data_IF_115166776913
#
_entry.id   IF_115166776913
#
_cell.length_a   1.000
_cell.length_b   1.000
_cell.length_c   1.000
_cell.angle_alpha   90.00
_cell.angle_beta   90.00
_cell.angle_gamma   90.00
#
_symmetry.space_group_name_H-M   'P 1'
#
loop_
_entity.id
_entity.type
_entity.pdbx_description
1 polymer ?
#
# COMPACT_ATOMS: atom_id res chain seq x y z
N UNK A 1 -13.57 6.47 5.04
CA UNK A 1 -12.14 6.85 5.39
C UNK A 1 -11.94 5.53 4.41
N UNK A 2 -10.66 5.40 4.02
CA UNK A 2 -10.04 4.36 3.25
C UNK A 2 -9.00 3.64 4.69
N UNK A 3 -9.39 1.82 4.66
CA UNK A 3 -8.74 1.19 5.75
C UNK A 3 -8.03 0.91 5.01
N UNK A 4 -7.02 0.30 5.48
CA UNK A 4 -5.39 -0.35 5.10
C UNK A 4 -4.87 -0.92 6.20
N UNK A 5 -5.13 -2.92 6.02
CA UNK A 5 -5.04 -3.50 6.51
C UNK A 5 -4.18 -4.69 6.02
N UNK A 6 -3.66 -6.12 6.91
CA UNK A 6 -3.01 -7.05 6.26
C UNK A 6 -3.90 -8.80 6.46
N UNK A 7 -3.02 -9.64 6.16
CA UNK A 7 -3.37 -11.07 6.56
C UNK A 7 -3.48 -10.93 7.78
N UNK A 8 -4.26 -12.09 8.25
CA UNK A 8 -3.76 -12.73 9.76
C UNK A 8 -2.83 -12.82 9.74
N UNK A 9 -1.84 -12.66 11.16
CA UNK A 9 -0.68 -12.86 11.64
C UNK A 9 0.65 -12.58 10.61
N UNK A 10 0.48 -10.78 10.21
CA UNK A 10 1.22 -10.30 9.43
C UNK A 10 2.78 -10.68 10.44
N UNK A 11 3.82 -11.10 9.43
CA UNK A 11 5.01 -10.78 9.78
C UNK A 11 5.34 -9.73 10.44
N UNK A 12 6.70 -9.05 10.87
CA UNK A 12 6.83 -7.79 11.65
C UNK A 12 7.23 -6.49 10.48
N UNK A 13 7.82 -7.29 9.69
CA UNK A 13 8.17 -6.60 8.21
C UNK A 13 6.88 -6.03 7.27
N UNK A 14 6.10 -7.04 7.41
CA UNK A 14 4.92 -6.65 6.51
C UNK A 14 4.06 -5.67 7.41
N UNK A 15 3.83 -5.79 8.62
CA UNK A 15 3.23 -5.17 9.85
C UNK A 15 3.91 -3.46 9.21
N UNK A 16 5.25 -3.41 9.64
CA UNK A 16 5.91 -2.31 9.34
C UNK A 16 5.64 -1.78 7.89
N UNK A 17 6.05 -2.41 6.82
CA UNK A 17 5.20 -2.12 5.86
C UNK A 17 3.81 -1.05 6.40
N UNK A 18 2.78 -1.82 6.19
CA UNK A 18 1.77 -1.78 5.89
C UNK A 18 1.08 -0.32 6.78
N UNK A 19 1.91 -0.30 7.90
CA UNK A 19 1.75 1.01 9.06
C UNK A 19 2.89 2.02 8.30
N UNK A 20 3.33 1.87 7.51
CA UNK A 20 4.25 2.91 6.96
C UNK A 20 3.48 3.77 5.70
N UNK A 21 2.92 2.74 4.59
CA UNK A 21 2.08 2.51 3.52
C UNK A 21 0.94 3.78 4.03
N UNK A 22 0.45 2.95 5.56
CA UNK A 22 -1.28 3.65 5.77
C UNK A 22 -0.79 4.99 5.70
N UNK A 23 0.45 5.53 6.27
CA UNK A 23 0.63 6.76 7.11
C UNK A 23 1.05 7.81 5.64
N UNK A 24 1.97 6.66 4.75
CA UNK A 24 2.11 8.07 3.66
C UNK A 24 0.33 8.18 2.84
N UNK A 25 -0.43 7.23 3.03
CA UNK A 25 -1.78 7.60 1.97
C UNK A 25 -2.31 8.55 3.16
N UNK A 26 -2.46 8.66 4.27
CA UNK A 26 -3.13 8.66 5.03
C UNK A 26 -4.74 7.91 5.44
N UNK A 27 -4.43 6.37 5.15
CA UNK A 27 -5.46 5.69 5.56
C UNK A 27 -5.68 5.73 7.29
N UNK A 28 -6.54 4.97 7.87
CA UNK A 28 -6.52 4.46 8.45
C UNK A 28 -6.19 3.03 9.09
N UNK A 29 -4.76 2.56 9.81
CA UNK A 29 -4.23 1.54 9.71
C UNK A 29 -4.88 0.63 10.69
N UNK A 30 -5.64 -0.61 10.16
CA UNK A 30 -6.50 -1.58 11.43
C UNK A 30 -5.75 -2.52 11.03
N UNK A 31 -5.68 -2.98 12.43
CA UNK A 31 -4.77 -4.83 13.02
C UNK A 31 -6.12 -5.64 12.28
N UNK A 32 -5.41 -6.59 11.94
CA UNK A 32 -6.50 -7.80 11.24
C UNK A 32 -7.31 -8.82 12.00
N UNK A 33 -6.70 -8.52 13.13
CA UNK A 33 -6.97 -9.66 14.07
C UNK A 33 -8.02 -11.03 13.79
N UNK A 34 -9.09 -11.18 14.32
CA UNK A 34 -9.67 -12.17 13.58
C UNK A 34 -11.01 -11.89 12.78
N UNK A 35 -11.14 -10.30 12.71
CA UNK A 35 -12.12 -9.74 11.75
C UNK A 35 -11.74 -10.36 10.65
N UNK A 36 -13.24 -11.18 9.47
CA UNK A 36 -13.19 -10.98 8.19
C UNK A 36 -12.65 -10.35 7.22
N UNK A 37 -12.36 -10.55 6.20
CA UNK A 37 -12.81 -9.03 5.23
C UNK A 37 -13.61 -8.36 4.94
N UNK A 38 -15.07 -9.41 4.74
CA UNK A 38 -16.36 -8.80 4.39
C UNK A 38 -17.26 -8.23 5.39
N UNK A 39 -16.69 -8.49 6.60
CA UNK A 39 -16.85 -7.75 7.76
C UNK A 39 -16.37 -6.18 8.20
N UNK A 40 -15.32 -5.53 7.14
CA UNK A 40 -14.66 -4.74 7.23
C UNK A 40 -15.86 -3.89 6.16
N UNK A 41 -16.42 -4.07 5.06
CA UNK A 41 -16.33 -3.36 3.75
C UNK A 41 -17.98 -2.43 4.48
N UNK A 42 -18.43 -2.97 5.41
CA UNK A 42 -19.43 -2.17 6.18
C UNK A 42 -19.43 -1.15 7.25
N UNK A 43 -17.66 -1.00 7.23
CA UNK A 43 -17.38 0.02 8.32
C UNK A 43 -16.44 1.43 7.06
N UNK A 44 -15.88 0.87 6.22
CA UNK A 44 -15.74 1.40 4.71
C UNK A 44 -15.62 1.06 3.73
N UNK A 45 -15.99 1.76 2.64
CA UNK A 45 -16.57 0.90 1.25
C UNK A 45 -14.68 0.72 0.23
N UNK A 46 -13.85 1.16 0.67
CA UNK A 46 -12.34 1.26 0.39
C UNK A 46 -11.68 0.56 1.04
N UNK A 47 -11.13 -0.64 0.82
CA UNK A 47 -10.26 -1.32 1.43
C UNK A 47 -8.55 -1.54 0.63
N UNK A 48 -7.40 -0.69 1.56
CA UNK A 48 -6.23 -1.58 0.48
C UNK A 48 -5.93 -3.19 1.90
N UNK A 49 -5.35 -4.25 1.09
CA UNK A 49 -5.56 -5.11 1.42
C UNK A 49 -3.85 -5.79 1.64
N UNK A 50 -3.26 -6.05 2.18
CA UNK A 50 -1.91 -6.34 1.79
C UNK A 50 -1.57 -7.60 2.66
N UNK A 51 -1.19 -8.86 1.58
CA UNK A 51 -1.01 -10.08 2.25
C UNK A 51 0.52 -10.22 1.41
N UNK A 52 1.20 -11.34 1.69
CA UNK A 52 2.61 -11.91 1.52
C UNK A 52 1.57 -13.35 0.69
N UNK A 53 2.55 -13.35 -0.66
CA UNK A 53 1.94 -14.61 -1.40
C UNK A 53 3.50 -15.20 -1.88
N UNK A 54 4.05 -16.28 -0.96
CA UNK A 54 5.02 -17.30 -1.09
C UNK A 54 6.43 -15.67 -0.88
N UNK A 55 7.23 -15.39 -1.97
CA UNK A 55 8.08 -14.68 -2.04
C UNK A 55 8.17 -13.37 -2.32
N UNK A 56 7.15 -12.78 -3.01
CA UNK A 56 5.60 -11.62 -3.22
C UNK A 56 4.56 -11.02 -2.28
N UNK A 57 4.74 -9.90 -2.28
CA UNK A 57 3.69 -9.06 -1.87
C UNK A 57 2.47 -8.36 -2.46
N UNK A 58 1.07 -9.06 -1.88
CA UNK A 58 0.19 -8.18 -3.08
C UNK A 58 -0.38 -7.00 -2.10
N UNK A 59 -0.87 -6.12 -2.68
CA UNK A 59 -1.51 -4.95 -2.16
C UNK A 59 -2.73 -5.34 -2.82
N UNK A 60 -4.27 -5.67 -2.65
CA UNK A 60 -5.26 -5.66 -3.16
C UNK A 60 -5.92 -4.27 -3.19
N UNK A 61 -6.74 -3.75 -3.87
CA UNK A 61 -7.78 -3.12 -3.44
C UNK A 61 -9.39 -3.71 -3.50
N UNK A 62 -9.92 -3.37 -2.20
CA UNK A 62 -11.48 -3.68 -2.68
C UNK A 62 -12.31 -2.70 -2.34
N UNK A 63 -13.30 -2.36 -3.26
CA UNK A 63 -14.57 -1.73 -2.94
C UNK A 63 -15.37 -2.45 -3.11
N UNK A 64 -16.18 -2.01 -1.71
CA UNK A 64 -17.49 -1.95 -1.55
C UNK A 64 -17.65 -3.80 -1.57
N UNK A 65 -16.72 -4.41 -1.03
CA UNK A 65 -16.31 -5.74 -0.98
C UNK A 65 -16.03 -6.74 -2.06
N UNK A 66 -15.75 -6.12 -3.28
CA UNK A 66 -15.93 -6.54 -4.59
C UNK A 66 -13.66 -6.46 -4.85
N UNK A 67 -13.28 -6.85 -5.22
CA UNK A 67 -12.17 -7.25 -5.60
C UNK A 67 -11.62 -6.44 -7.09
N UNK A 68 -10.92 -5.04 -7.28
CA UNK A 68 -10.72 -4.01 -7.97
C UNK A 68 -9.64 -4.95 -9.15
N UNK A 69 -8.43 -4.85 -8.22
CA UNK A 69 -7.69 -5.09 -9.19
C UNK A 69 -6.32 -5.34 -7.79
N UNK A 70 -4.70 -6.25 -7.98
CA UNK A 70 -3.89 -6.30 -7.50
C UNK A 70 -2.55 -5.77 -7.58
N UNK A 71 -1.89 -5.33 -6.97
CA UNK A 71 -0.32 -4.27 -7.63
C UNK A 71 0.67 -5.55 -6.45
N UNK A 72 0.99 -6.06 -7.67
CA UNK A 72 2.08 -7.28 -6.90
C UNK A 72 3.38 -6.97 -6.64
N UNK A 73 3.49 -7.08 -5.75
CA UNK A 73 5.77 -6.28 -5.35
C UNK A 73 6.39 -7.83 -5.39
N UNK A 74 7.15 -7.52 -6.50
CA UNK A 74 8.22 -8.44 -5.89
C UNK A 74 9.40 -8.03 -4.95
N UNK A 75 9.47 -7.34 -4.22
CA UNK A 75 10.23 -6.31 -3.25
C UNK A 75 10.28 -4.99 -3.27
N UNK A 76 10.54 -4.99 -2.05
CA UNK A 76 11.50 -3.04 -1.44
C UNK A 76 12.55 -3.35 -1.10
N UNK A 77 13.20 -1.47 -1.26
CA UNK A 77 14.24 -1.40 -0.10
C UNK A 77 13.80 -0.04 0.24
N UNK A 78 14.47 -0.23 1.47
CA UNK A 78 13.99 1.00 3.08
C UNK A 78 15.53 1.80 3.15
N UNK A 79 15.18 2.92 2.31
CA UNK A 79 16.54 3.82 2.48
C UNK A 79 15.92 5.37 3.55
N UNK A 80 16.72 6.01 3.80
CA UNK A 80 16.78 7.23 4.83
C UNK A 80 16.40 8.53 3.71
N UNK A 81 15.12 9.12 3.99
CA UNK A 81 14.23 10.41 3.51
C UNK A 81 15.32 11.29 4.17
N UNK A 82 15.94 12.33 3.07
CA UNK A 82 16.78 13.23 3.09
C UNK A 82 15.67 14.65 3.46
N UNK A 83 14.11 14.72 2.22
CA UNK A 83 13.96 15.78 1.47
C UNK A 83 12.81 15.96 2.57
N UNK A 84 11.93 16.81 2.95
CA UNK A 84 10.67 16.88 3.08
C UNK A 84 9.97 15.71 2.54
N UNK A 85 8.82 15.59 4.11
CA UNK A 85 7.94 14.22 3.42
C UNK A 85 6.92 14.96 2.40
N UNK A 86 6.68 14.01 1.70
CA UNK A 86 5.52 13.79 0.85
C UNK A 86 4.43 12.65 0.93
N UNK A 87 3.09 13.13 0.91
CA UNK A 87 2.05 12.04 0.94
C UNK A 87 1.83 11.59 -0.39
N UNK A 88 1.01 10.65 -0.01
CA UNK A 88 1.09 9.75 -1.09
C UNK A 88 2.07 8.60 -1.63
N UNK A 89 1.74 7.59 -2.67
CA UNK A 89 2.61 7.35 -3.61
C UNK A 89 3.22 8.15 -4.31
N UNK A 90 4.42 7.96 -4.98
CA UNK A 90 4.61 8.19 -6.35
C UNK A 90 5.34 7.37 -7.25
N UNK A 91 4.78 6.60 -8.65
CA UNK A 91 4.51 5.99 -9.35
C UNK A 91 4.96 6.56 -11.10
N UNK A 92 5.46 5.45 -11.59
CA UNK A 92 5.68 5.78 -12.81
C UNK A 92 5.03 4.83 -13.75
N UNK A 93 4.27 3.73 -13.30
CA UNK A 93 2.88 3.12 -13.75
C UNK A 93 2.15 3.33 -13.78
N UNK A 94 1.60 3.58 -14.94
CA UNK A 94 -0.05 4.23 -15.15
C UNK A 94 -0.69 3.31 -14.57
N UNK A 95 -0.51 1.74 -14.44
CA UNK A 95 -1.84 0.95 -14.31
C UNK A 95 -1.81 1.02 -12.51
N UNK A 96 -1.02 1.41 -11.83
CA UNK A 96 -1.06 1.41 -10.54
C UNK A 96 -1.66 2.42 -10.01
N UNK A 97 -0.73 3.82 -10.95
CA UNK A 97 -1.57 4.96 -10.66
C UNK A 97 -3.27 5.33 -10.85
N UNK A 98 -3.93 4.45 -11.95
CA UNK A 98 -4.92 4.60 -12.47
C UNK A 98 -5.79 3.90 -11.28
N UNK A 99 -5.64 2.26 -11.00
CA UNK A 99 -6.05 2.37 -9.75
C UNK A 99 -6.39 2.52 -8.25
N UNK A 100 -5.11 3.46 -8.03
CA UNK A 100 -5.16 4.03 -6.41
C UNK A 100 -5.75 5.55 -6.55
N UNK A 101 -5.36 6.26 -7.79
CA UNK A 101 -5.53 7.61 -7.86
C UNK A 101 -6.76 8.27 -7.20
N UNK A 102 -8.19 7.26 -7.35
CA UNK A 102 -9.10 8.17 -7.31
C UNK A 102 -9.27 7.60 -5.54
N UNK A 103 -8.97 6.88 -4.63
CA UNK A 103 -9.18 6.34 -3.36
C UNK A 103 -7.87 6.93 -2.38
N UNK A 104 -7.24 6.46 -2.76
CA UNK A 104 -5.61 7.51 -2.30
C UNK A 104 -4.43 8.45 -2.93
N UNK A 105 -4.09 8.96 -2.20
CA UNK A 105 -2.83 10.29 -2.53
C UNK A 105 -2.43 9.46 -3.36
N UNK A 106 -1.98 9.69 -4.83
CA UNK A 106 -1.18 8.70 -5.97
C UNK A 106 -0.80 9.87 -6.54
N UNK A 107 0.48 9.98 -7.19
CA UNK A 107 1.40 11.11 -8.11
C UNK A 107 2.05 10.18 -9.10
N UNK A 108 1.69 10.64 -10.67
CA UNK A 108 2.68 10.01 -11.62
C UNK A 108 3.63 10.92 -11.45
N UNK A 109 4.39 10.01 -11.46
CA UNK A 109 6.02 10.92 -11.87
C UNK A 109 7.19 9.88 -13.39
N UNK A 110 7.40 10.92 -14.14
CA UNK A 110 8.56 10.57 -14.98
C UNK A 110 9.76 10.29 -14.57
N UNK A 111 10.02 9.31 -15.27
CA UNK A 111 11.42 8.54 -15.15
C UNK A 111 12.08 8.66 -13.68
N UNK A 112 11.24 7.19 -13.19
CA UNK A 112 12.15 6.59 -12.10
C UNK A 112 12.64 5.39 -12.32
N UNK A 113 13.66 5.33 -11.81
CA UNK A 113 14.06 3.51 -11.66
C UNK A 113 13.42 2.37 -10.66
N UNK A 114 12.65 3.01 -9.89
CA UNK A 114 11.87 2.18 -8.84
C UNK A 114 10.22 2.65 -9.32
N UNK A 115 9.21 1.28 -9.68
CA UNK A 115 7.93 1.47 -9.97
C UNK A 115 7.12 2.28 -8.98
N UNK A 116 6.97 2.11 -7.84
CA UNK A 116 6.21 2.56 -6.70
C UNK A 116 7.65 3.46 -5.54
N UNK A 117 7.00 4.73 -5.42
CA UNK A 117 7.80 4.93 -3.93
C UNK A 117 6.92 5.87 -2.92
N UNK A 118 7.24 5.86 -1.83
CA UNK A 118 6.70 6.28 -0.86
C UNK A 118 7.62 7.34 0.83
N UNK A 119 6.93 7.66 1.40
CA UNK A 119 7.46 8.65 2.69
C UNK A 119 7.09 7.77 3.99
N UNK A 120 7.57 6.40 4.19
CA UNK A 120 7.23 6.09 5.60
C UNK A 120 7.58 7.08 6.85
N UNK A 121 7.17 6.50 7.92
CA UNK A 121 7.22 7.29 9.22
C UNK A 121 8.67 7.13 9.48
N UNK A 122 9.23 7.75 10.53
CA UNK A 122 10.57 7.44 11.34
C UNK A 122 11.80 7.99 9.64
N UNK A 123 11.19 8.51 8.71
CA UNK A 123 12.27 9.57 7.33
C UNK A 123 12.32 8.30 7.42
N UNK A 124 11.99 7.10 7.06
CA UNK A 124 11.77 6.19 5.92
C UNK A 124 11.45 6.21 4.66
N UNK A 125 12.10 6.06 3.58
CA UNK A 125 11.83 5.93 2.27
C UNK A 125 11.93 4.73 1.18
N UNK A 126 10.70 4.29 1.06
CA UNK A 126 10.40 2.97 -0.11
C UNK A 126 10.45 3.48 -1.19
N UNK A 127 11.50 2.07 -1.69
CA UNK A 127 11.27 2.03 -3.21
C UNK A 127 10.99 0.47 -3.19
N UNK A 128 10.01 0.54 -4.43
CA UNK A 128 8.99 -0.89 -4.55
C UNK A 128 9.06 -0.90 -5.80
N UNK A 129 9.41 -2.55 -6.06
CA UNK A 129 9.68 -2.71 -7.52
C UNK A 129 8.46 -3.74 -7.39
N UNK A 130 7.90 -3.64 -8.90
CA UNK A 130 6.45 -4.45 -9.11
C UNK A 130 7.04 -6.19 -9.81
N UNK A 131 5.89 -6.73 -9.79
CA UNK A 131 6.21 -7.49 -10.89
C UNK A 131 5.39 -7.69 -11.85
N UNK A 132 6.36 -7.96 -13.38
CA UNK A 132 5.55 -6.83 -14.55
C UNK A 132 4.31 -8.19 -14.77
#
# INVERSE_FOLDING_TARGET
MTILTTSRRPSPEIRTFAKDLAFALGCDHMNRGKTGLRDLSPQDPVILFIERQQQKVAIRLEVDGETEDEIILSGWSVGVRENEMQKGIFTSDQSVYDLLNQYVPATMVQNQDATIIFDGRQRRLYRCDREL
#
